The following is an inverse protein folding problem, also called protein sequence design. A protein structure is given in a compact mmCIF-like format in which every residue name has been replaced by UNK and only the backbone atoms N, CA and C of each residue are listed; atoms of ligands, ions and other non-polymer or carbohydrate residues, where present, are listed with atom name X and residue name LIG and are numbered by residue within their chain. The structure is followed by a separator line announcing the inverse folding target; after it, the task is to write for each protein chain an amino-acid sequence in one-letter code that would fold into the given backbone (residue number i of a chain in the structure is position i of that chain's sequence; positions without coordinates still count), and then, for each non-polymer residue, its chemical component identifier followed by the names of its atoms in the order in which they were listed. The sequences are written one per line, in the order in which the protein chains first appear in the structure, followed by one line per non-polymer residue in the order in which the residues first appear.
data_IF_006838286995
#
_entry.id   IF_006838286995
#
_cell.length_a   1.000
_cell.length_b   1.000
_cell.length_c   1.000
_cell.angle_alpha   90.00
_cell.angle_beta   90.00
_cell.angle_gamma   90.00
#
_symmetry.space_group_name_H-M   'P 1'
#
loop_
_entity.id
_entity.type
_entity.pdbx_description
1 polymer ?
#
# COMPACT_ATOMS: atom_id res chain seq x y z
N UNK A 1 -9.19 21.93 2.88
CA UNK A 1 -9.00 22.02 4.25
C UNK A 1 -7.62 20.75 4.45
N UNK A 2 -6.06 21.00 5.25
CA UNK A 2 -5.51 19.95 5.49
C UNK A 2 -6.11 19.11 6.98
N UNK A 3 -6.12 17.55 6.73
CA UNK A 3 -6.63 16.69 7.31
C UNK A 3 -5.85 16.73 8.97
N UNK A 4 -4.84 17.62 8.87
CA UNK A 4 -3.31 17.45 9.83
C UNK A 4 -2.97 18.98 9.84
N UNK A 5 -2.75 19.35 11.25
CA UNK A 5 -1.99 20.50 11.66
C UNK A 5 -0.42 20.78 11.41
N UNK A 6 0.29 21.61 10.67
CA UNK A 6 1.44 21.93 9.79
C UNK A 6 2.47 21.07 11.32
N UNK A 7 2.67 21.78 12.77
CA UNK A 7 3.12 21.84 13.33
C UNK A 7 3.13 20.12 14.35
N UNK A 8 1.97 19.31 14.11
CA UNK A 8 2.18 18.18 14.21
C UNK A 8 3.01 16.99 13.18
N UNK A 9 2.55 17.50 11.99
CA UNK A 9 3.29 16.77 10.87
C UNK A 9 4.54 16.95 10.96
N UNK A 10 5.25 18.54 10.97
CA UNK A 10 6.85 18.66 11.45
C UNK A 10 7.30 17.96 12.62
N UNK A 11 6.52 18.09 13.89
CA UNK A 11 6.78 17.03 14.94
C UNK A 11 7.24 15.71 14.48
N UNK A 12 6.42 15.45 13.76
CA UNK A 12 6.71 13.56 14.11
C UNK A 12 7.76 13.39 12.56
N UNK A 13 7.78 13.87 11.75
CA UNK A 13 9.39 13.73 10.85
C UNK A 13 10.38 14.04 11.29
N UNK A 14 10.36 14.64 12.52
CA UNK A 14 11.83 15.14 13.03
C UNK A 14 12.28 14.33 14.27
N UNK A 15 10.86 13.32 14.66
CA UNK A 15 10.82 12.24 15.84
C UNK A 15 11.23 10.77 15.14
N UNK A 16 11.21 10.71 13.56
CA UNK A 16 11.06 9.54 12.84
C UNK A 16 12.74 9.15 13.08
N UNK A 17 12.84 7.81 13.08
CA UNK A 17 14.75 7.05 12.88
C UNK A 17 14.75 7.33 11.55
N UNK A 18 16.11 7.96 11.42
CA UNK A 18 16.35 8.56 9.83
C UNK A 18 17.11 7.18 9.58
N UNK A 19 17.57 6.69 10.05
CA UNK A 19 18.48 5.24 9.84
C UNK A 19 17.51 3.81 9.41
N UNK A 20 16.47 3.42 10.00
CA UNK A 20 15.48 3.01 10.00
C UNK A 20 14.55 3.04 8.71
N UNK A 21 14.50 4.14 8.59
CA UNK A 21 13.43 4.59 7.25
C UNK A 21 15.12 4.44 5.97
N UNK A 22 16.07 5.13 6.17
CA UNK A 22 17.21 4.79 5.15
C UNK A 22 16.95 3.33 4.77
N UNK A 23 17.09 2.66 5.77
CA UNK A 23 17.86 1.17 5.31
C UNK A 23 15.77 0.64 4.80
N UNK A 24 14.85 0.89 5.24
CA UNK A 24 13.71 0.24 4.58
C UNK A 24 13.33 0.67 2.67
N UNK A 25 13.52 2.04 3.02
CA UNK A 25 14.00 2.60 1.55
C UNK A 25 14.64 2.37 0.62
N UNK A 26 15.98 1.36 1.16
CA UNK A 26 17.19 1.12 0.12
C UNK A 26 16.14 -0.50 -0.17
N UNK A 27 15.71 -0.94 0.66
CA UNK A 27 14.90 -2.20 0.70
C UNK A 27 13.55 -2.31 -0.38
N UNK A 28 13.03 -1.38 -0.57
CA UNK A 28 12.14 -0.28 -1.60
C UNK A 28 12.22 0.07 -2.95
N UNK A 29 13.17 0.59 -2.60
CA UNK A 29 14.19 0.63 -3.78
C UNK A 29 14.54 -0.80 -4.88
N UNK A 30 15.27 -1.44 -3.99
CA UNK A 30 16.30 -2.95 -4.67
C UNK A 30 15.16 -3.75 -5.30
N UNK A 31 13.62 -3.19 -4.73
CA UNK A 31 12.73 -4.32 -5.50
C UNK A 31 11.72 -3.59 -6.60
N UNK A 32 11.49 -2.38 -5.91
CA UNK A 32 10.38 -1.45 -6.80
C UNK A 32 10.79 -0.49 -7.72
N UNK A 33 12.28 -0.44 -7.59
CA UNK A 33 12.86 0.64 -8.77
C UNK A 33 13.23 -0.62 -9.87
N UNK A 34 13.71 -1.82 -9.34
CA UNK A 34 14.18 -3.13 -10.44
C UNK A 34 13.15 -2.99 -11.68
N UNK A 35 14.25 -2.79 -12.75
CA UNK A 35 13.26 -2.76 -13.85
C UNK A 35 12.42 -4.11 -14.63
N UNK A 36 13.36 -5.20 -13.75
CA UNK A 36 13.08 -6.48 -14.44
C UNK A 36 11.94 -7.12 -13.61
N UNK A 37 11.87 -6.52 -12.36
CA UNK A 37 10.84 -6.74 -11.49
C UNK A 37 9.41 -6.15 -11.83
N UNK A 38 9.95 -4.45 -12.79
CA UNK A 38 8.72 -3.49 -13.04
C UNK A 38 7.93 -4.68 -14.14
N UNK A 39 9.20 -4.99 -14.95
CA UNK A 39 8.61 -6.05 -16.11
C UNK A 39 7.42 -6.89 -15.78
N UNK A 40 7.77 -7.68 -14.85
CA UNK A 40 7.46 -8.80 -14.60
C UNK A 40 5.86 -8.61 -13.93
N UNK A 41 6.21 -7.62 -13.20
CA UNK A 41 5.12 -6.87 -12.56
C UNK A 41 3.94 -6.45 -13.51
N UNK A 42 4.39 -6.05 -14.59
CA UNK A 42 3.17 -5.24 -15.95
C UNK A 42 2.57 -6.48 -16.25
N UNK A 43 3.65 -7.53 -16.47
CA UNK A 43 2.60 -8.53 -17.93
C UNK A 43 2.47 -9.53 -16.65
N UNK A 44 2.07 -9.36 -15.14
CA UNK A 44 1.45 -10.45 -14.58
C UNK A 44 -0.12 -9.77 -14.72
N UNK A 45 -0.82 -11.14 -14.42
CA UNK A 45 -2.14 -10.74 -13.99
C UNK A 45 -2.37 -10.28 -12.46
N UNK A 46 -3.70 -9.88 -12.14
CA UNK A 46 -3.68 -8.75 -10.85
C UNK A 46 -3.30 -10.00 -9.93
N UNK A 47 -4.04 -11.72 -10.35
CA UNK A 47 -4.49 -12.80 -9.19
C UNK A 47 -2.57 -12.93 -9.04
N UNK A 48 -2.06 -12.82 -9.83
CA UNK A 48 -0.86 -13.08 -9.51
C UNK A 48 0.34 -12.79 -8.48
N UNK A 49 0.38 -11.11 -8.68
CA UNK A 49 1.03 -10.41 -7.73
C UNK A 49 0.23 -9.56 -6.88
N UNK A 50 -1.20 -9.60 -6.49
CA UNK A 50 -1.85 -8.77 -5.49
C UNK A 50 -1.36 -9.46 -4.09
N UNK A 51 -0.96 -10.48 -4.32
CA UNK A 51 -0.84 -10.79 -2.89
C UNK A 51 0.45 -11.11 -2.42
N UNK A 52 1.52 -10.62 -3.53
CA UNK A 52 2.97 -10.79 -3.14
C UNK A 52 3.47 -8.94 -3.03
N UNK A 53 2.67 -8.46 -3.62
CA UNK A 53 2.61 -6.63 -3.55
C UNK A 53 2.13 -6.84 -1.88
N UNK A 54 1.04 -7.56 -0.99
CA UNK A 54 0.85 -7.33 0.16
C UNK A 54 2.40 -7.81 1.37
N UNK A 55 2.90 -8.33 0.37
CA UNK A 55 4.76 -9.17 1.01
C UNK A 55 5.59 -8.09 0.66
N UNK A 56 5.56 -7.55 -0.51
CA UNK A 56 6.71 -6.98 -0.92
C UNK A 56 7.06 -5.58 -0.03
N UNK A 57 5.49 -5.02 -0.20
CA UNK A 57 5.58 -3.59 0.59
C UNK A 57 5.06 -3.68 1.96
N UNK A 58 4.21 -4.19 2.45
CA UNK A 58 3.63 -4.28 4.09
C UNK A 58 4.49 -4.94 5.06
N UNK A 59 5.28 -6.46 4.65
CA UNK A 59 5.79 -7.11 5.28
C UNK A 59 7.66 -6.49 4.90
N UNK A 60 8.09 -6.63 4.06
CA UNK A 60 9.41 -6.30 3.84
C UNK A 60 9.97 -5.19 4.15
N UNK A 61 8.78 -4.17 3.73
CA UNK A 61 9.13 -2.45 3.62
C UNK A 61 8.84 -1.99 4.84
N UNK A 62 7.30 -2.18 5.08
CA UNK A 62 6.79 -1.59 6.55
C UNK A 62 6.77 -2.30 7.12
N UNK A 63 7.49 -3.67 7.96
CA UNK A 63 7.65 -4.48 8.95
C UNK A 63 6.33 -4.88 9.29
N UNK A 64 4.99 -4.80 8.93
CA UNK A 64 3.86 -6.08 9.01
C UNK A 64 4.28 -7.59 9.19
N UNK A 65 3.78 -8.01 10.48
CA UNK A 65 3.73 -9.16 10.68
C UNK A 65 2.59 -9.94 9.42
N UNK A 66 2.79 -11.13 8.65
CA UNK A 66 1.86 -11.80 7.87
C UNK A 66 1.58 -12.75 8.91
N UNK A 67 -0.24 -13.23 8.56
CA UNK A 67 -0.67 -14.58 9.03
C UNK A 67 -0.45 -15.42 8.08
N UNK A 68 0.19 -16.51 8.75
CA UNK A 68 0.05 -17.39 9.87
C UNK A 68 1.19 -17.18 11.29
N UNK A 69 1.81 -16.17 11.12
CA UNK A 69 2.91 -15.85 11.88
C UNK A 69 2.22 -15.85 12.85
N UNK A 70 2.93 -16.06 14.25
CA UNK A 70 2.50 -15.42 15.53
C UNK A 70 2.21 -14.22 15.83
N UNK A 71 1.33 -13.46 16.54
CA UNK A 71 1.32 -12.06 16.56
C UNK A 71 1.19 -10.89 15.02
N UNK A 72 0.39 -11.66 14.05
CA UNK A 72 0.06 -11.11 12.79
C UNK A 72 -0.54 -9.64 13.19
N UNK A 73 -0.50 -8.79 12.70
CA UNK A 73 -1.03 -7.53 12.32
C UNK A 73 -1.45 -7.35 10.61
N UNK A 74 -1.19 -8.04 9.73
CA UNK A 74 -1.93 -7.94 8.59
C UNK A 74 -2.23 -9.18 7.65
N UNK A 75 -3.28 -9.58 7.68
CA UNK A 75 -3.77 -10.77 6.25
C UNK A 75 -4.11 -10.58 5.57
N UNK A 76 -4.24 -11.58 4.37
CA UNK A 76 -5.06 -11.37 3.05
C UNK A 76 -5.92 -11.90 3.01
N UNK A 77 -6.74 -11.86 1.88
CA UNK A 77 -8.37 -11.94 1.41
C UNK A 77 -9.20 -12.71 2.35
N UNK A 78 -8.97 -10.97 3.07
CA UNK A 78 -9.90 -10.91 4.61
C UNK A 78 -11.83 -10.60 4.05
N UNK A 79 -12.56 -11.43 4.57
CA UNK A 79 -14.01 -11.66 4.37
C UNK A 79 -14.36 -10.88 5.18
N UNK A 80 -15.38 -9.78 5.10
CA UNK A 80 -16.17 -9.21 6.48
C UNK A 80 -17.00 -10.07 6.70
N UNK A 81 -17.20 -10.47 7.93
CA UNK A 81 -18.20 -11.59 9.23
C UNK A 81 -19.85 -10.76 8.53
N UNK A 82 -19.37 -9.79 8.74
CA UNK A 82 -21.07 -8.47 8.23
C UNK A 82 -21.86 -8.31 6.98
N UNK A 83 -20.98 -8.52 6.14
CA UNK A 83 -21.66 -8.55 4.36
C UNK A 83 -21.24 -9.10 3.96
N UNK A 84 -19.97 -10.03 4.18
CA UNK A 84 -19.35 -11.28 2.96
C UNK A 84 -18.63 -10.74 1.95
N UNK A 85 -18.04 -9.55 2.32
CA UNK A 85 -17.70 -8.90 1.37
C UNK A 85 -16.13 -9.02 1.17
N UNK A 86 -15.55 -9.39 0.40
CA UNK A 86 -14.00 -9.60 0.27
C UNK A 86 -13.30 -8.27 0.02
N UNK A 87 -11.85 -8.73 0.58
CA UNK A 87 -11.14 -7.46 0.70
C UNK A 87 -9.59 -8.05 0.39
N UNK A 88 -8.72 -7.29 -0.71
CA UNK A 88 -7.35 -7.71 -0.76
C UNK A 88 -6.38 -8.38 0.71
N UNK A 89 -6.50 -7.40 1.44
CA UNK A 89 -6.10 -7.35 2.74
C UNK A 89 -6.40 -6.78 3.70
N UNK A 90 -6.06 -6.82 5.42
CA UNK A 90 -6.79 -6.32 6.20
C UNK A 90 -5.62 -6.30 7.53
N UNK A 91 -5.19 -4.98 7.91
CA UNK A 91 -4.77 -4.96 9.20
C UNK A 91 -5.15 -4.79 10.44
N UNK A 92 -4.69 -5.79 11.37
CA UNK A 92 -5.54 -6.55 12.66
C UNK A 92 -4.86 -5.59 13.43
N UNK A 93 -5.06 -5.09 14.65
CA UNK A 93 -4.71 -4.61 15.89
C UNK A 93 -5.35 -5.28 16.66
N UNK A 94 -4.68 -6.13 18.21
CA UNK A 94 -5.59 -6.55 19.05
C UNK A 94 -6.75 -6.91 18.47
N UNK A 95 -6.67 -8.18 17.57
CA UNK A 95 -7.66 -9.08 16.99
C UNK A 95 -9.30 -8.31 16.32
N UNK A 96 -8.77 -6.94 16.25
CA UNK A 96 -9.68 -6.20 15.49
C UNK A 96 -9.59 -5.41 14.91
N UNK A 97 -10.17 -5.53 13.51
CA UNK A 97 -9.69 -4.95 11.79
C UNK A 97 -9.59 -3.55 12.32
N UNK A 98 -8.92 -3.09 11.70
CA UNK A 98 -8.64 -1.46 11.91
C UNK A 98 -8.72 -0.53 10.24
N UNK A 99 -8.17 -1.67 9.68
CA UNK A 99 -8.21 -0.64 8.08
C UNK A 99 -8.45 -2.02 7.54
N UNK A 100 -8.67 -2.21 5.59
CA UNK A 100 -8.86 -3.19 5.01
C UNK A 100 -8.02 -2.39 4.08
N UNK A 101 -7.55 -3.34 2.82
CA UNK A 101 -6.51 -2.99 1.85
C UNK A 101 -7.34 -3.45 0.58
N UNK A 102 -7.38 -2.45 -0.30
CA UNK A 102 -8.04 -3.18 -1.66
C UNK A 102 -7.02 -2.26 -2.92
N UNK A 103 -6.87 -3.41 -3.49
CA UNK A 103 -5.96 -2.93 -4.43
C UNK A 103 -7.01 -2.67 -5.62
N UNK A 104 -6.31 -2.02 -6.74
CA UNK A 104 -7.38 -1.45 -8.17
C UNK A 104 -6.23 -1.57 -9.13
N UNK A 105 -6.19 -2.08 -10.30
CA UNK A 105 -5.18 -1.86 -11.13
C UNK A 105 -5.60 -0.70 -12.25
N UNK A 106 -5.22 0.58 -11.68
CA UNK A 106 -5.16 1.88 -12.38
C UNK A 106 -4.33 1.97 -14.00
N UNK A 107 -5.17 1.85 -15.18
CA UNK A 107 -4.04 2.27 -16.59
C UNK A 107 -4.01 3.54 -16.75
N UNK A 108 -2.69 4.00 -16.54
CA UNK A 108 -2.28 5.47 -16.34
C UNK A 108 -2.69 5.81 -17.67
N UNK A 109 -3.37 5.51 -18.93
CA UNK A 109 -3.63 6.37 -20.04
C UNK A 109 -4.69 6.69 -19.80
N UNK A 110 -5.67 6.16 -18.74
CA UNK A 110 -7.07 6.98 -17.95
C UNK A 110 -7.32 7.89 -16.82
N UNK A 111 -5.95 7.81 -16.41
CA UNK A 111 -5.99 8.21 -15.31
C UNK A 111 -5.56 10.15 -15.62
N UNK A 112 -4.54 10.02 -16.29
CA UNK A 112 -4.18 11.31 -16.98
C UNK A 112 -5.26 11.57 -17.79
N UNK A 113 -5.82 11.23 -18.76
CA UNK A 113 -7.32 11.71 -19.61
C UNK A 113 -8.24 12.79 -18.30
N UNK A 114 -8.74 11.91 -17.82
CA UNK A 114 -10.24 12.20 -17.00
C UNK A 114 -9.78 13.55 -16.36
N UNK A 115 -8.29 13.77 -15.68
CA UNK A 115 -8.05 14.82 -14.72
C UNK A 115 -7.59 16.20 -15.74
N UNK A 116 -6.88 15.97 -17.08
CA UNK A 116 -6.65 16.83 -17.84
C UNK A 116 -7.89 17.80 -18.78
N UNK A 117 -8.88 16.65 -18.91
CA UNK A 117 -10.49 16.91 -19.65
C UNK A 117 -11.48 17.69 -18.76
N UNK A 118 -11.15 17.68 -16.91
CA UNK A 118 -11.90 18.48 -15.93
C UNK A 118 -11.27 19.66 -15.69
N UNK A 119 -10.10 19.76 -16.15
CA UNK A 119 -8.98 20.96 -15.95
C UNK A 119 -8.95 21.68 -17.03
N UNK A 120 -9.58 21.48 -18.23
CA UNK A 120 -9.59 22.25 -19.75
C UNK A 120 -10.99 22.08 -20.11
N UNK A 121 -11.79 22.61 -19.54
CA UNK A 121 -13.48 22.39 -19.62
C UNK A 121 -13.51 23.43 -18.96
N UNK A 122 -13.47 24.36 -19.13
CA UNK A 122 -14.07 26.29 -19.30
C UNK A 122 -12.99 27.15 -19.51
N UNK A 123 -12.81 27.86 -20.34
CA UNK A 123 -13.58 28.99 -20.83
C UNK A 123 -13.12 29.54 -22.40
#
# INVERSE_FOLDING_TARGET
MSIFQSSVVTKQLKTQNKEKIAIQWGIFKTHFHNPVIQENIRNSKEEQYQGEFLIDLFVNVLGYTKNPTPNFNITTEYKNVKDSKKADGAIVANDVVKAVIVEKTVKLTTYFRSKLTTSFGAN
#
